data_IF_363706508639
#
_entry.id   IF_363706508639
#
_cell.length_a   1.000
_cell.length_b   1.000
_cell.length_c   1.000
_cell.angle_alpha   90.00
_cell.angle_beta   90.00
_cell.angle_gamma   90.00
#
_symmetry.space_group_name_H-M   'P 1'
#
loop_
_entity.id
_entity.type
_entity.pdbx_description
1 polymer ?
#
# COMPACT_ATOMS: atom_id res chain seq x y z
N UNK A 1 -2.22 18.64 4.38
CA UNK A 1 -2.63 17.19 5.75
C UNK A 1 -2.40 15.99 5.52
N UNK A 2 -1.91 14.70 6.24
CA UNK A 2 -1.41 13.02 5.93
C UNK A 2 -2.54 12.89 5.97
N UNK A 3 -2.94 11.61 5.36
CA UNK A 3 -4.08 10.17 5.42
C UNK A 3 -3.50 9.56 6.04
N UNK A 4 -4.59 8.54 6.75
CA UNK A 4 -3.98 7.22 6.69
C UNK A 4 -4.97 5.98 5.54
N UNK A 5 -3.86 5.03 5.20
CA UNK A 5 -4.56 4.41 4.41
C UNK A 5 -4.63 2.83 4.79
N UNK A 6 -5.58 2.34 5.11
CA UNK A 6 -5.80 0.59 5.43
C UNK A 6 -6.27 -0.25 4.23
N UNK A 7 -4.95 -1.29 4.25
CA UNK A 7 -5.64 -2.17 3.19
C UNK A 7 -6.01 -2.96 3.72
N UNK A 8 -7.35 -4.18 3.71
CA UNK A 8 -7.81 -4.79 4.06
C UNK A 8 -7.36 -5.89 4.05
N UNK A 9 -7.36 -7.07 5.25
CA UNK A 9 -6.78 -8.39 5.13
C UNK A 9 -7.39 -9.46 4.28
N UNK A 10 -6.62 -9.61 3.13
CA UNK A 10 -6.81 -10.32 1.48
C UNK A 10 -5.41 -11.70 1.20
N UNK A 11 -5.60 -11.73 2.44
CA UNK A 11 -5.04 -13.10 1.97
C UNK A 11 -3.58 -12.85 1.33
N UNK A 12 -2.64 -12.10 1.78
CA UNK A 12 -1.97 -11.88 -0.02
C UNK A 12 -0.41 -12.65 1.45
N UNK A 13 0.31 -13.43 0.57
CA UNK A 13 1.25 -14.23 0.71
C UNK A 13 2.88 -13.31 0.83
N UNK A 14 3.76 -13.41 1.45
CA UNK A 14 4.93 -12.77 1.72
C UNK A 14 5.57 -12.68 -0.01
N UNK A 15 5.41 -13.65 -0.86
CA UNK A 15 5.68 -13.87 -2.07
C UNK A 15 5.50 -12.95 -3.22
N UNK A 16 4.09 -12.64 -3.25
CA UNK A 16 2.92 -12.14 -3.57
C UNK A 16 3.45 -10.67 -3.11
N UNK A 17 3.28 -10.45 -2.00
CA UNK A 17 3.92 -9.20 -1.44
C UNK A 17 5.38 -8.53 -2.18
N UNK A 18 6.15 -9.70 -1.83
CA UNK A 18 7.88 -9.31 -2.72
C UNK A 18 7.77 -8.80 -4.10
N UNK A 19 7.33 -9.76 -4.90
CA UNK A 19 6.72 -10.06 -6.17
C UNK A 19 6.26 -8.20 -6.76
N UNK A 20 5.08 -8.14 -6.11
CA UNK A 20 4.30 -7.14 -6.63
C UNK A 20 5.39 -5.25 -5.86
N UNK A 21 6.35 -5.76 -4.76
CA UNK A 21 7.34 -4.55 -4.86
C UNK A 21 8.25 -4.18 -5.75
N UNK A 22 9.01 -5.79 -6.28
CA UNK A 22 10.20 -6.10 -6.94
C UNK A 22 9.44 -5.37 -7.93
N UNK A 23 8.79 -5.87 -9.27
CA UNK A 23 8.25 -4.68 -10.00
C UNK A 23 7.84 -3.39 -9.84
N UNK A 24 6.94 -3.19 -8.98
CA UNK A 24 7.11 -1.61 -8.69
C UNK A 24 8.11 -0.87 -9.00
N UNK A 25 9.28 -1.65 -8.26
CA UNK A 25 10.87 -1.10 -7.97
C UNK A 25 11.46 -1.00 -9.55
N UNK A 26 11.54 -2.05 -10.12
CA UNK A 26 11.82 -2.52 -11.76
C UNK A 26 11.21 -1.13 -12.59
N UNK A 27 9.83 -0.76 -11.96
CA UNK A 27 9.16 0.23 -13.46
C UNK A 27 9.51 1.44 -12.70
N UNK A 28 10.36 1.78 -11.39
CA UNK A 28 10.55 3.50 -10.88
C UNK A 28 9.25 3.86 -10.37
N UNK A 29 8.24 2.64 -9.83
CA UNK A 29 7.45 3.19 -8.93
C UNK A 29 7.08 2.93 -7.42
N UNK A 30 8.38 2.37 -6.86
CA UNK A 30 8.88 2.82 -5.66
C UNK A 30 10.26 2.91 -4.83
N UNK A 31 10.09 4.05 -4.20
CA UNK A 31 8.69 4.35 -3.34
C UNK A 31 7.96 5.56 -4.10
N UNK A 32 6.40 5.23 -3.96
CA UNK A 32 5.53 6.14 -4.57
C UNK A 32 6.00 7.63 -4.40
N UNK A 33 5.57 8.29 -5.26
CA UNK A 33 5.59 10.16 -4.54
C UNK A 33 4.86 10.24 -3.85
N UNK A 34 4.66 10.74 -2.59
CA UNK A 34 3.88 11.25 -1.52
C UNK A 34 3.49 9.99 -0.60
N UNK A 35 4.03 9.23 -0.64
CA UNK A 35 3.90 8.49 0.40
C UNK A 35 5.13 8.54 1.47
N UNK A 36 4.60 8.73 2.91
CA UNK A 36 5.53 9.19 3.78
C UNK A 36 6.05 7.76 4.75
N UNK A 37 5.16 6.92 4.94
CA UNK A 37 5.48 6.02 6.06
C UNK A 37 4.89 4.70 5.21
N UNK A 38 5.23 3.35 4.98
CA UNK A 38 4.75 2.04 4.56
C UNK A 38 5.19 1.52 5.22
N UNK A 39 4.17 0.53 5.78
CA UNK A 39 4.07 -0.51 7.04
C UNK A 39 3.77 -1.79 6.78
N UNK A 40 4.11 -2.71 6.38
CA UNK A 40 3.98 -4.31 6.01
C UNK A 40 4.41 -5.10 7.06
N UNK A 41 2.95 -5.87 7.67
CA UNK A 41 3.01 -6.59 9.07
C UNK A 41 2.19 -7.99 9.03
N UNK A 42 2.59 -8.66 9.73
CA UNK A 42 1.40 -10.02 9.97
C UNK A 42 2.40 -10.80 9.35
N UNK A 43 1.64 -12.63 9.43
CA UNK A 43 2.48 -13.78 8.85
C UNK A 43 2.68 -13.60 7.32
N UNK A 44 3.02 -15.01 7.14
CA UNK A 44 3.78 -14.90 5.59
C UNK A 44 2.37 -14.97 4.96
N UNK A 45 1.48 -15.75 5.52
CA UNK A 45 0.37 -16.33 4.60
C UNK A 45 -0.88 -14.85 4.57
N UNK A 46 -1.00 -14.24 5.36
CA UNK A 46 -2.02 -12.95 5.29
C UNK A 46 -1.16 -11.68 5.37
N UNK A 47 -0.11 -11.44 4.54
CA UNK A 47 0.53 -9.85 4.88
C UNK A 47 -0.20 -8.24 4.26
N UNK A 48 -0.27 -7.42 5.78
CA UNK A 48 -1.08 -6.56 5.88
C UNK A 48 -0.40 -5.02 5.35
N UNK A 49 -1.05 -3.96 4.79
CA UNK A 49 -0.44 -3.25 4.88
C UNK A 49 -1.26 -1.87 5.36
N UNK A 50 -0.37 -0.70 6.10
CA UNK A 50 -0.77 0.63 6.45
C UNK A 50 0.07 1.39 5.97
N UNK A 51 -0.49 2.71 5.47
CA UNK A 51 0.44 3.45 4.66
C UNK A 51 -0.26 4.95 4.91
N UNK A 52 0.94 5.70 5.05
CA UNK A 52 0.61 7.49 5.08
C UNK A 52 1.07 8.43 3.97
N UNK A 53 0.02 8.61 3.73
CA UNK A 53 0.43 9.34 2.15
C UNK A 53 0.32 11.05 2.72
N UNK A 54 0.79 12.04 1.97
CA UNK A 54 0.43 13.32 1.68
C UNK A 54 -0.68 13.59 1.44
N UNK A 55 -1.34 13.44 0.75
CA UNK A 55 -2.40 13.80 0.25
C UNK A 55 -3.29 12.29 -0.38
N UNK A 56 -5.24 12.59 -0.44
CA UNK A 56 -5.58 11.19 -1.01
C UNK A 56 -5.09 11.51 -2.84
N UNK A 57 -5.22 12.10 -3.47
CA UNK A 57 -4.96 12.33 -4.79
C UNK A 57 -3.66 11.46 -5.15
N UNK A 58 -2.43 12.01 -4.14
CA UNK A 58 -1.22 11.02 -4.52
C UNK A 58 -2.02 9.76 -4.31
N UNK A 59 -2.20 8.79 -3.26
CA UNK A 59 -2.81 7.62 -3.36
C UNK A 59 -3.10 6.97 -4.51
N UNK A 60 -4.25 8.06 -5.00
CA UNK A 60 -5.34 7.81 -6.02
C UNK A 60 -4.50 7.80 -7.48
N UNK A 61 -3.73 8.37 -7.62
CA UNK A 61 -2.44 8.41 -8.57
C UNK A 61 -1.65 7.07 -8.82
N UNK A 62 -1.04 6.74 -7.42
CA UNK A 62 -0.80 5.37 -7.21
C UNK A 62 -1.48 3.94 -7.75
N UNK A 63 -2.60 3.69 -6.79
CA UNK A 63 -3.56 2.96 -7.30
C UNK A 63 -3.54 2.90 -9.02
N UNK A 64 -3.70 3.41 -9.90
CA UNK A 64 -3.58 3.58 -11.57
C UNK A 64 -2.43 2.51 -11.36
N UNK A 65 -0.70 2.36 -11.06
CA UNK A 65 0.47 1.87 -11.37
C UNK A 65 0.11 0.46 -10.46
N UNK A 66 -0.46 0.61 -9.11
CA UNK A 66 -0.41 -0.55 -8.08
C UNK A 66 -1.33 -1.33 -8.36
N UNK A 67 -2.73 -1.55 -9.07
CA UNK A 67 -3.69 -2.12 -9.57
C UNK A 67 -3.27 -3.48 -10.64
N UNK A 68 -2.07 -2.86 -11.76
CA UNK A 68 -1.77 -3.97 -12.80
C UNK A 68 -1.24 -5.12 -12.00
N UNK A 69 -0.16 -4.80 -10.70
CA UNK A 69 0.68 -5.55 -10.16
C UNK A 69 -0.33 -6.68 -9.69
N UNK A 70 -1.25 -6.17 -8.68
CA UNK A 70 -2.04 -7.00 -7.48
C UNK A 70 -2.49 -7.91 -8.31
N UNK A 71 -3.03 -7.73 -9.77
CA UNK A 71 -3.75 -8.35 -10.76
C UNK A 71 -2.84 -9.72 -11.53
N UNK A 72 -1.55 -9.00 -11.56
CA UNK A 72 -0.39 -9.82 -12.26
C UNK A 72 0.14 -10.78 -11.06
N UNK A 73 -0.05 -10.16 -9.98
CA UNK A 73 0.80 -11.28 -8.69
C UNK A 73 -0.70 -12.42 -8.10
N UNK A 74 -1.87 -12.15 -8.43
CA UNK A 74 -2.98 -12.95 -8.39
C UNK A 74 -3.63 -12.87 -7.01
N UNK A 75 -3.33 -10.89 -6.50
CA UNK A 75 -4.13 -10.41 -5.51
C UNK A 75 -5.34 -10.07 -5.60
N UNK A 76 -6.30 -10.46 -4.55
CA UNK A 76 -7.58 -9.91 -4.84
C UNK A 76 -8.16 -9.54 -3.96
N UNK A 77 -8.07 -7.98 -3.59
CA UNK A 77 -8.37 -7.33 -1.96
C UNK A 77 -9.89 -7.65 -2.05
N UNK A 78 -10.09 -7.84 -0.26
CA UNK A 78 -11.44 -8.03 0.22
C UNK A 78 -12.19 -6.95 -0.06
N UNK A 79 -11.70 -5.80 0.13
CA UNK A 79 -12.61 -4.71 -0.20
C UNK A 79 -11.30 -3.64 -0.59
N UNK A 80 -12.36 -2.39 -0.34
CA UNK A 80 -11.93 -1.33 -0.67
C UNK A 80 -10.62 -0.23 0.41
N UNK A 81 -9.71 0.12 -0.08
CA UNK A 81 -8.90 0.80 1.54
C UNK A 81 -9.52 1.59 2.06
N UNK A 82 -9.49 1.16 3.36
CA UNK A 82 -9.95 2.44 4.05
C UNK A 82 -9.15 3.83 4.28
N UNK A 83 -9.68 5.07 3.87
CA UNK A 83 -9.42 6.25 4.45
C UNK A 83 -9.31 7.34 5.34
N UNK A 84 -8.52 7.60 5.82
CA UNK A 84 -9.13 8.74 6.88
C UNK A 84 -8.12 9.42 6.82
N UNK A 85 -8.61 10.62 6.87
CA UNK A 85 -8.15 12.17 6.25
C UNK A 85 -7.96 12.82 7.60
N UNK A 86 -8.60 12.11 8.75
CA UNK A 86 -8.35 12.67 10.18
C UNK A 86 -7.24 12.55 10.77
N UNK A 87 -5.93 12.48 10.31
CA UNK A 87 -4.57 11.89 10.87
C UNK A 87 -4.42 13.32 12.21
N UNK A 88 -4.09 12.67 13.77
CA UNK A 88 -3.62 13.67 14.49
C UNK A 88 -2.28 14.04 14.38
N UNK A 89 -1.54 12.58 14.76
CA UNK A 89 -0.21 12.81 14.31
C UNK A 89 0.58 12.01 14.26
N UNK A 90 1.56 12.30 12.94
CA UNK A 90 2.68 11.34 12.77
C UNK A 90 4.18 11.14 13.32
N UNK A 91 4.73 10.94 14.04
CA UNK A 91 5.82 11.36 14.56
C UNK A 91 6.94 10.26 14.68
N UNK A 92 8.15 10.41 14.12
CA UNK A 92 9.63 9.68 14.12
C UNK A 92 9.93 9.78 15.36
N UNK A 93 9.82 8.83 16.09
CA UNK A 93 10.65 8.62 17.29
C UNK A 93 11.97 8.10 17.75
#
# INVERSE_FOLDING_TARGET
>A
MSILVRFPASNVSKQQYDTVRDNLTGAGDWPPDGCELHVAFGPDDDIRVSEVWQTADKFRSFGDKLRPQLEQAGIQLAGEPEVFDDVHVVETL
#
